data_IF_879026490112
#
_entry.id   IF_879026490112
#
_cell.length_a   1.000
_cell.length_b   1.000
_cell.length_c   1.000
_cell.angle_alpha   90.00
_cell.angle_beta   90.00
_cell.angle_gamma   90.00
#
_symmetry.space_group_name_H-M   'P 1'
#
loop_
_entity.id
_entity.type
_entity.pdbx_description
1 polymer ?
#
# COMPACT_ATOMS: atom_id res chain seq x y z
N UNK A 1 -5.74 10.37 19.30
CA UNK A 1 -7.13 10.52 19.04
C UNK A 1 -7.75 9.60 18.02
N UNK A 2 -9.07 10.56 17.51
CA UNK A 2 -10.01 9.44 16.29
C UNK A 2 -8.93 9.71 15.28
N UNK A 3 -7.88 10.37 15.28
CA UNK A 3 -7.11 10.21 14.05
C UNK A 3 -5.93 9.26 14.02
N UNK A 4 -5.62 8.65 15.15
CA UNK A 4 -4.76 7.51 15.20
C UNK A 4 -5.11 6.61 15.09
N UNK A 5 -6.63 6.15 15.41
CA UNK A 5 -7.57 5.72 15.51
C UNK A 5 -7.76 5.01 14.32
N UNK A 6 -8.20 6.12 13.43
CA UNK A 6 -8.92 5.72 12.09
C UNK A 6 -7.19 5.44 11.63
N UNK A 7 -6.20 6.24 11.21
CA UNK A 7 -5.16 5.30 10.54
C UNK A 7 -4.56 4.00 11.17
N UNK A 8 -4.83 3.30 12.34
CA UNK A 8 -4.40 1.86 13.00
C UNK A 8 -5.79 0.94 12.00
N UNK A 9 -6.89 1.32 11.83
CA UNK A 9 -8.04 0.74 11.08
C UNK A 9 -7.71 0.89 9.59
N UNK A 10 -7.05 1.67 9.33
CA UNK A 10 -6.95 1.89 7.66
C UNK A 10 -5.37 1.21 7.72
N UNK A 11 -4.81 1.04 8.28
CA UNK A 11 -3.51 0.32 8.54
C UNK A 11 -3.85 -1.36 8.04
N UNK A 12 -4.81 -1.81 9.16
CA UNK A 12 -5.44 -2.99 9.18
C UNK A 12 -5.86 -3.53 7.86
N UNK A 13 -6.72 -2.66 7.46
CA UNK A 13 -7.57 -2.76 6.06
C UNK A 13 -6.38 -3.17 5.43
N UNK A 14 -5.82 -2.23 4.98
CA UNK A 14 -5.07 -1.87 3.51
C UNK A 14 -3.81 -3.13 3.65
N UNK A 15 -3.14 -3.49 5.47
CA UNK A 15 -2.34 -4.47 5.10
C UNK A 15 -3.05 -6.07 5.52
N UNK A 16 -4.69 -6.24 5.70
CA UNK A 16 -4.96 -7.49 5.25
C UNK A 16 -5.17 -7.61 3.59
N UNK A 17 -5.55 -6.40 3.00
CA UNK A 17 -5.70 -6.71 1.55
C UNK A 17 -4.64 -6.76 0.93
N UNK A 18 -3.69 -6.53 1.07
CA UNK A 18 -2.00 -6.40 0.61
C UNK A 18 -1.53 -8.13 1.14
N UNK A 19 -1.85 -8.17 1.97
CA UNK A 19 -1.64 -9.42 2.55
C UNK A 19 -2.14 -10.38 2.09
N UNK A 20 -3.76 -10.17 1.67
CA UNK A 20 -4.67 -11.59 1.23
C UNK A 20 -3.86 -11.36 -0.32
N UNK A 21 -3.35 -10.92 -0.95
CA UNK A 21 -2.75 -11.51 -2.46
C UNK A 21 -1.81 -12.49 -2.09
N UNK A 22 -1.33 -12.85 -0.98
CA UNK A 22 -0.77 -14.60 -0.94
C UNK A 22 -1.41 -15.34 -1.37
N UNK A 23 -2.50 -15.23 -1.55
CA UNK A 23 -3.26 -16.72 -2.43
C UNK A 23 -3.21 -16.68 -3.61
N UNK A 24 -3.41 -15.24 -4.61
CA UNK A 24 -3.04 -15.33 -5.71
C UNK A 24 -1.70 -15.66 -6.56
N UNK A 25 -0.21 -15.07 -5.39
CA UNK A 25 0.51 -15.21 -5.38
C UNK A 25 1.13 -16.87 -5.57
N UNK A 26 0.50 -17.29 -4.50
CA UNK A 26 0.83 -19.15 -4.55
C UNK A 26 0.19 -19.64 -6.13
N UNK A 27 -1.02 -19.36 -6.04
CA UNK A 27 -1.47 -19.84 -7.28
C UNK A 27 -0.79 -19.72 -8.53
N UNK A 28 -0.13 -18.18 -8.66
CA UNK A 28 0.79 -17.92 -10.01
C UNK A 28 1.77 -18.74 -9.73
N UNK A 29 2.76 -18.72 -8.69
CA UNK A 29 4.22 -20.04 -8.43
C UNK A 29 3.78 -20.89 -8.89
N UNK A 30 2.56 -22.14 -8.59
CA UNK A 30 2.08 -23.37 -8.29
C UNK A 30 2.01 -23.14 -10.28
N UNK A 31 1.31 -22.21 -10.73
CA UNK A 31 1.01 -22.13 -12.26
C UNK A 31 1.69 -21.67 -13.49
N UNK A 32 3.37 -21.33 -13.18
CA UNK A 32 3.73 -19.94 -14.23
C UNK A 32 3.65 -19.31 -15.22
N UNK A 33 3.74 -20.73 -16.14
CA UNK A 33 3.18 -21.04 -17.68
C UNK A 33 1.67 -20.16 -17.51
N UNK A 34 0.61 -20.00 -16.69
CA UNK A 34 -0.38 -19.62 -17.53
C UNK A 34 -0.70 -18.21 -16.58
N UNK A 35 0.59 -17.47 -15.90
CA UNK A 35 0.19 -16.03 -14.96
C UNK A 35 1.47 -15.50 -15.33
N UNK A 36 1.09 -14.31 -15.93
CA UNK A 36 1.73 -13.09 -15.96
C UNK A 36 2.97 -12.61 -14.77
N UNK A 37 4.03 -12.76 -15.48
CA UNK A 37 5.17 -12.56 -14.96
C UNK A 37 5.52 -11.39 -13.57
N UNK A 38 5.03 -10.21 -14.51
CA UNK A 38 4.85 -9.02 -13.86
C UNK A 38 4.01 -8.57 -12.83
N UNK A 39 3.27 -9.77 -12.84
CA UNK A 39 2.27 -9.17 -11.82
C UNK A 39 2.58 -10.25 -10.66
N UNK A 40 2.86 -11.68 -10.87
CA UNK A 40 3.38 -12.39 -10.31
C UNK A 40 4.25 -11.65 -9.18
N UNK A 41 5.48 -10.80 -9.74
CA UNK A 41 6.51 -9.90 -9.27
C UNK A 41 5.99 -9.10 -8.04
N UNK A 42 5.01 -8.45 -8.59
CA UNK A 42 3.86 -7.24 -8.12
C UNK A 42 3.21 -7.62 -6.76
N UNK A 43 2.86 -8.60 -7.40
CA UNK A 43 1.99 -9.68 -5.77
C UNK A 43 3.14 -9.74 -4.95
N UNK A 44 3.99 -10.14 -4.57
CA UNK A 44 5.39 -10.67 -3.57
C UNK A 44 5.66 -9.14 -3.35
N UNK A 45 5.73 -8.12 -3.76
CA UNK A 45 5.55 -6.79 -3.37
C UNK A 45 5.05 -6.05 -2.43
N UNK A 46 3.58 -6.27 -2.85
CA UNK A 46 2.46 -5.79 -1.98
C UNK A 46 2.42 -6.78 -1.03
N UNK A 47 2.52 -8.38 -0.72
CA UNK A 47 2.27 -9.09 0.23
C UNK A 47 3.30 -8.63 0.97
N UNK A 48 4.37 -8.73 0.62
CA UNK A 48 5.70 -8.22 2.25
C UNK A 48 5.27 -6.95 2.39
N UNK A 49 4.28 -5.54 1.87
CA UNK A 49 4.21 -4.39 2.23
C UNK A 49 2.73 -4.34 2.70
N UNK A 50 2.19 -5.12 2.69
CA UNK A 50 1.12 -5.68 3.49
C UNK A 50 1.43 -6.17 5.04
N UNK A 51 2.49 -6.82 5.29
CA UNK A 51 2.94 -7.64 6.38
C UNK A 51 3.40 -6.47 7.25
N UNK A 52 4.38 -5.55 6.50
CA UNK A 52 5.21 -4.34 7.01
C UNK A 52 4.26 -3.38 7.75
N UNK A 53 3.18 -3.07 6.98
CA UNK A 53 1.83 -2.26 7.35
C UNK A 53 0.72 -2.72 8.06
N UNK A 54 1.11 -4.12 8.83
CA UNK A 54 0.09 -4.56 9.19
C UNK A 54 1.49 -4.61 10.86
N UNK A 55 2.31 -4.65 10.51
CA UNK A 55 3.15 -3.89 11.30
C UNK A 55 3.72 -3.07 12.41
N UNK A 56 2.83 -2.25 11.30
CA UNK A 56 3.23 -0.75 11.88
C UNK A 56 2.31 -0.19 12.61
N UNK A 57 0.77 -0.68 12.24
CA UNK A 57 -0.30 -1.01 13.07
C UNK A 57 0.11 -0.85 15.24
N UNK A 58 1.27 -0.82 15.64
CA UNK A 58 1.31 -1.35 16.73
C UNK A 58 2.05 -0.16 17.36
N UNK A 59 2.77 0.83 16.15
CA UNK A 59 3.39 2.18 16.56
C UNK A 59 3.51 2.83 15.22
N UNK A 60 2.37 3.70 14.47
CA UNK A 60 2.73 4.49 13.58
C UNK A 60 3.32 5.59 13.26
N UNK A 61 3.87 6.21 14.58
CA UNK A 61 4.71 6.96 14.36
C UNK A 61 6.50 6.68 14.12
N UNK A 62 6.43 5.14 14.22
CA UNK A 62 7.77 5.12 14.38
C UNK A 62 7.93 4.98 12.47
N UNK A 63 7.03 4.72 12.15
CA UNK A 63 6.57 4.05 10.84
C UNK A 63 6.58 4.91 9.57
N UNK A 64 6.86 6.50 9.80
CA UNK A 64 5.61 7.36 9.15
C UNK A 64 6.46 7.08 7.36
N UNK A 65 7.95 6.78 7.59
CA UNK A 65 7.98 6.44 6.02
C UNK A 65 7.93 5.31 5.32
N UNK A 66 7.41 4.53 6.27
CA UNK A 66 7.15 3.25 5.61
C UNK A 66 5.66 3.78 5.15
N UNK A 67 4.47 4.12 6.03
CA UNK A 67 3.10 4.65 5.47
C UNK A 67 3.06 5.20 4.41
N UNK A 68 4.50 6.76 4.38
CA UNK A 68 4.65 7.54 2.82
C UNK A 68 5.03 6.68 1.73
N UNK A 69 5.36 5.62 1.56
CA UNK A 69 5.96 4.84 0.72
C UNK A 69 4.85 4.14 0.51
N UNK A 70 4.13 3.56 0.99
CA UNK A 70 2.69 2.88 0.55
C UNK A 70 1.95 3.83 0.00
N UNK A 71 1.46 4.94 0.54
CA UNK A 71 0.61 6.02 0.19
C UNK A 71 1.48 6.41 -0.85
N UNK A 72 2.30 6.41 -1.50
CA UNK A 72 3.13 7.33 -2.70
C UNK A 72 3.26 6.14 -3.73
N UNK A 73 3.88 4.78 -3.61
CA UNK A 73 3.75 3.63 -4.10
C UNK A 73 2.42 2.82 -4.79
N UNK A 74 1.12 3.63 -3.77
CA UNK A 74 0.02 3.49 -4.75
C UNK A 74 -0.50 4.17 -5.47
N UNK A 75 -0.19 5.74 -5.38
CA UNK A 75 -0.73 6.82 -6.42
C UNK A 75 0.81 6.53 -7.87
N UNK A 76 1.64 5.87 -7.72
CA UNK A 76 2.32 5.48 -9.07
C UNK A 76 2.03 3.76 -9.05
N UNK A 77 1.17 3.12 -8.70
CA UNK A 77 0.60 2.25 -9.60
C UNK A 77 -0.53 2.67 -10.25
N UNK A 78 -1.42 3.35 -9.07
CA UNK A 78 -2.89 3.48 -9.85
C UNK A 78 -2.60 4.23 -11.28
N UNK A 79 -1.28 5.26 -11.10
CA UNK A 79 -1.32 6.24 -12.36
C UNK A 79 -1.01 5.25 -13.62
N UNK A 80 0.20 4.00 -13.42
CA UNK A 80 0.48 3.03 -14.67
C UNK A 80 -0.61 2.19 -14.83
N UNK A 81 -1.40 2.05 -13.97
CA UNK A 81 -2.93 0.96 -14.00
C UNK A 81 -4.10 1.82 -15.27
N UNK A 82 -3.83 3.41 -14.40
CA UNK A 82 -4.74 4.01 -14.91
C UNK A 82 -4.35 4.30 -16.68
N UNK A 83 -2.95 4.05 -17.29
CA UNK A 83 -2.64 4.16 -18.66
C UNK A 83 -2.77 2.97 -19.64
N UNK A 84 -2.42 1.79 -18.63
CA UNK A 84 -2.55 0.51 -19.37
C UNK A 84 -4.32 0.10 -19.43
N UNK A 85 -5.41 0.55 -18.62
CA UNK A 85 -6.54 0.70 -18.88
C UNK A 85 -6.79 1.41 -19.63
N UNK A 86 -6.65 2.33 -20.35
CA UNK A 86 -6.87 3.18 -21.62
C UNK A 86 -6.28 2.47 -22.65
N UNK A 87 -5.26 1.89 -22.62
CA UNK A 87 -3.96 1.20 -23.67
C UNK A 87 -4.85 -0.22 -24.09
N UNK A 88 -5.37 -1.64 -23.24
CA UNK A 88 -5.71 -2.41 -23.08
C UNK A 88 -7.62 -2.39 -23.05
N UNK A 89 -8.14 -2.31 -23.85
CA UNK A 89 -9.87 -1.54 -23.59
C UNK A 89 -10.48 -3.48 -22.63
N UNK A 90 -9.67 -4.15 -23.43
CA UNK A 90 -10.45 -6.09 -22.31
C UNK A 90 -10.06 -5.61 -21.12
N UNK A 91 -9.26 -5.19 -20.13
CA UNK A 91 -8.92 -4.87 -19.39
C UNK A 91 -9.18 -3.53 -18.32
N UNK A 92 -9.84 -2.77 -19.18
CA UNK A 92 -10.24 -1.15 -18.98
C UNK A 92 -10.89 -1.06 -17.33
N UNK A 93 -11.93 -1.97 -17.47
CA UNK A 93 -13.13 -1.46 -16.22
C UNK A 93 -11.78 -2.39 -14.98
N UNK A 94 -11.45 -3.64 -14.72
CA UNK A 94 -10.34 -3.83 -13.70
C UNK A 94 -9.25 -2.78 -13.62
N UNK A 95 -8.38 -2.51 -14.25
CA UNK A 95 -7.46 -1.73 -14.17
C UNK A 95 -8.04 -0.11 -13.51
N UNK A 96 -8.75 0.58 -14.27
CA UNK A 96 -9.44 1.69 -13.44
C UNK A 96 -10.33 1.52 -12.33
N UNK A 97 -11.23 0.55 -11.90
CA UNK A 97 -11.66 0.30 -10.48
C UNK A 97 -10.66 0.02 -9.17
N UNK A 98 -9.29 -0.66 -10.06
CA UNK A 98 -8.65 -1.00 -8.95
C UNK A 98 -6.95 0.40 -8.87
N UNK A 99 -7.44 1.00 -9.82
CA UNK A 99 -6.64 2.61 -9.91
C UNK A 99 -7.38 3.11 -9.12
N UNK A 100 -8.67 3.40 -8.78
CA UNK A 100 -9.87 4.17 -8.01
C UNK A 100 -9.68 3.64 -6.45
N UNK A 101 -9.51 2.89 -6.22
CA UNK A 101 -9.16 1.66 -4.41
C UNK A 101 -7.73 2.31 -4.51
N UNK A 102 -6.83 2.25 -5.25
CA UNK A 102 -5.21 2.68 -4.51
C UNK A 102 -5.35 3.96 -4.87
N UNK A 103 -6.10 4.87 -5.22
CA UNK A 103 -6.04 6.49 -4.79
C UNK A 103 -6.25 6.77 -3.68
N UNK A 104 -7.88 6.08 -3.41
CA UNK A 104 -8.22 6.53 -1.98
C UNK A 104 -7.65 5.79 -1.03
N UNK A 105 -6.50 4.86 -1.43
CA UNK A 105 -5.63 4.26 -0.12
C UNK A 105 -4.85 4.99 0.36
N UNK A 106 -4.42 5.69 -0.98
CA UNK A 106 -3.18 6.36 -0.96
C UNK A 106 -3.48 8.07 0.00
N UNK A 107 -4.41 8.27 -0.41
CA UNK A 107 -5.18 9.55 0.32
C UNK A 107 -5.24 9.28 1.73
N UNK A 108 -5.95 8.35 1.50
CA UNK A 108 -6.36 7.84 3.36
C UNK A 108 -4.33 7.89 4.10
N UNK A 109 -3.98 7.26 3.50
CA UNK A 109 -2.48 6.78 4.07
C UNK A 109 -1.34 8.25 4.48
N UNK A 110 -1.96 8.86 3.31
CA UNK A 110 -0.77 10.54 3.16
C UNK A 110 -1.61 11.56 4.37
N UNK A 111 -3.10 11.61 3.84
CA UNK A 111 -3.50 12.39 5.52
C UNK A 111 -3.37 11.87 6.45
N UNK A 112 -3.77 10.61 7.10
CA UNK A 112 -3.48 10.01 8.36
C UNK A 112 -2.32 9.81 8.57
N UNK A 113 -1.18 10.02 8.09
CA UNK A 113 0.54 9.72 8.39
C UNK A 113 0.86 10.71 9.49
N UNK A 114 0.68 10.10 10.44
CA UNK A 114 1.70 10.92 11.58
C UNK A 114 2.72 12.25 10.94
N UNK A 115 2.29 12.85 11.76
CA UNK A 115 3.33 14.36 11.73
C UNK A 115 4.55 14.36 12.03
N UNK A 116 5.56 14.75 11.21
CA UNK A 116 6.79 14.79 12.07
C UNK A 116 7.33 15.49 12.81
N UNK A 117 8.27 14.75 13.90
CA UNK A 117 8.96 15.57 14.88
C UNK A 117 9.24 16.69 14.68
N UNK A 118 9.13 17.51 15.68
CA UNK A 118 9.78 18.87 15.17
C UNK A 118 11.30 18.54 15.88
N UNK A 119 11.96 19.58 15.34
CA UNK A 119 13.37 19.52 15.57
C UNK A 119 13.77 19.76 16.93
N UNK A 120 12.65 20.52 17.37
CA UNK A 120 12.94 20.45 19.60
C UNK A 120 12.78 19.52 19.99
N UNK A 121 12.06 18.59 19.51
CA UNK A 121 11.67 17.38 20.02
C UNK A 121 12.91 16.53 19.95
N UNK A 122 13.88 16.22 18.74
CA UNK A 122 14.68 15.63 18.53
C UNK A 122 16.06 16.21 19.31
N UNK A 123 15.57 17.75 19.46
CA UNK A 123 17.33 17.68 20.14
C UNK A 123 17.21 17.83 21.77
N UNK A 124 15.96 17.43 22.19
CA UNK A 124 16.06 17.25 23.43
C UNK A 124 15.63 15.72 23.91
N UNK A 125 15.62 14.63 23.00
CA UNK A 125 15.74 13.21 22.75
C UNK A 125 17.08 12.96 22.67
N UNK A 126 17.96 13.95 21.81
CA UNK A 126 19.43 13.91 21.58
C UNK A 126 20.32 14.18 22.81
N UNK A 127 19.49 15.20 23.76
CA UNK A 127 20.37 15.27 25.01
C UNK A 127 20.65 14.48 26.20
#
# INVERSE_FOLDING_TARGET
>A
MWRERALKVVLVLVGLLFTAGVYPLIGSLLHPADSDTGDTMMLSLYVALGIFLLIAVRNPSAHRSLIAFAAWSSFAHAVAMSILGLEIPSQKVGFLVGSAVLVVIGVALITLNPAKPSVERISVAVL
#
